data_IF_726093288966
#
_entry.id   IF_726093288966
#
_cell.length_a   1.000
_cell.length_b   1.000
_cell.length_c   1.000
_cell.angle_alpha   90.00
_cell.angle_beta   90.00
_cell.angle_gamma   90.00
#
_symmetry.space_group_name_H-M   'P 1'
#
loop_
_entity.id
_entity.type
_entity.pdbx_description
1 polymer ?
#
# COMPACT_ATOMS: atom_id res chain seq x y z
N UNK A 1 -17.12 -34.50 -3.80
CA UNK A 1 -18.41 -33.33 -4.64
C UNK A 1 -19.18 -32.85 -3.31
N UNK A 2 -19.37 -33.55 -2.03
CA UNK A 2 -20.27 -32.83 -0.86
C UNK A 2 -19.28 -31.61 -0.74
N UNK A 3 -17.94 -32.02 0.08
CA UNK A 3 -16.72 -31.17 0.30
C UNK A 3 -16.76 -30.17 -0.09
N UNK A 4 -16.78 -30.15 -2.37
CA UNK A 4 -16.69 -29.25 -2.70
C UNK A 4 -17.72 -28.07 -3.15
N UNK A 5 -19.22 -28.88 -3.02
CA UNK A 5 -20.45 -28.19 -3.27
C UNK A 5 -20.50 -27.02 -1.40
N UNK A 6 -20.10 -27.87 -0.63
CA UNK A 6 -19.71 -26.67 0.83
C UNK A 6 -18.65 -25.87 1.26
N UNK A 7 -17.68 -25.91 0.00
CA UNK A 7 -16.56 -25.04 -0.19
C UNK A 7 -17.06 -23.67 -1.09
N UNK A 8 -18.01 -24.24 -2.22
CA UNK A 8 -19.02 -23.13 -2.79
C UNK A 8 -19.63 -22.57 -2.57
N UNK A 9 -20.58 -22.97 -1.60
CA UNK A 9 -21.55 -22.13 -0.76
C UNK A 9 -21.06 -21.60 -0.21
N UNK A 10 -20.03 -21.96 0.81
CA UNK A 10 -19.05 -20.88 1.98
C UNK A 10 -18.34 -19.84 1.28
N UNK A 11 -17.64 -20.00 0.15
CA UNK A 11 -17.08 -18.83 -0.90
C UNK A 11 -18.41 -18.20 -1.40
N UNK A 12 -19.54 -18.57 -1.65
CA UNK A 12 -20.83 -17.73 -2.26
C UNK A 12 -21.15 -16.89 -0.97
N UNK A 13 -21.39 -17.39 -0.19
CA UNK A 13 -21.43 -16.75 1.03
C UNK A 13 -20.62 -15.50 1.67
N UNK A 14 -19.62 -15.68 1.46
CA UNK A 14 -18.14 -14.77 1.81
C UNK A 14 -18.11 -13.42 0.60
N UNK A 15 -18.37 -14.32 -0.58
CA UNK A 15 -18.63 -12.80 -1.59
C UNK A 15 -19.28 -12.24 -1.18
N UNK A 16 -20.43 -12.01 -0.87
CA UNK A 16 -21.90 -11.61 -0.95
C UNK A 16 -21.87 -10.71 0.07
N UNK A 17 -21.42 -11.23 1.29
CA UNK A 17 -21.07 -10.68 2.60
C UNK A 17 -20.03 -9.55 2.55
N UNK A 18 -18.79 -9.56 2.05
CA UNK A 18 -17.09 -8.97 1.83
C UNK A 18 -17.76 -8.07 0.28
N UNK A 19 -18.42 -8.24 -0.29
CA UNK A 19 -19.12 -7.39 -1.78
C UNK A 19 -19.95 -6.23 -1.06
N UNK A 20 -20.80 -6.70 -0.11
CA UNK A 20 -21.72 -5.77 0.95
C UNK A 20 -20.81 -4.87 1.24
N UNK A 21 -19.94 -5.28 2.43
CA UNK A 21 -18.85 -4.62 2.87
C UNK A 21 -18.28 -3.89 2.52
N UNK A 22 -17.51 -3.64 1.24
CA UNK A 22 -16.91 -2.77 0.32
C UNK A 22 -17.83 -1.55 -0.73
N UNK A 23 -18.56 -2.43 -0.57
CA UNK A 23 -19.68 -1.12 -0.85
C UNK A 23 -20.34 0.03 -0.06
N UNK A 24 -20.29 -0.31 1.04
CA UNK A 24 -20.43 0.49 2.07
C UNK A 24 -19.23 1.09 2.74
N UNK A 25 -17.71 0.35 2.75
CA UNK A 25 -16.46 1.18 2.90
C UNK A 25 -16.45 1.90 1.50
N UNK A 26 -16.59 1.89 0.45
CA UNK A 26 -15.96 2.34 -0.22
C UNK A 26 -17.52 3.92 -0.36
N UNK A 27 -18.59 3.87 0.32
CA UNK A 27 -19.80 4.67 0.26
C UNK A 27 -19.26 5.74 1.65
N UNK A 28 -18.67 5.08 2.49
CA UNK A 28 -17.97 6.36 3.41
C UNK A 28 -16.72 6.74 3.21
N UNK A 29 -16.33 6.06 2.69
CA UNK A 29 -15.05 6.61 2.01
C UNK A 29 -15.03 8.05 0.60
N UNK A 30 -16.17 7.68 -0.04
CA UNK A 30 -16.52 8.93 -0.84
C UNK A 30 -17.74 10.36 -0.43
N UNK A 31 -18.48 9.49 1.50
CA UNK A 31 -18.49 10.47 1.91
C UNK A 31 -17.69 11.71 2.88
N UNK A 32 -16.59 10.88 3.05
CA UNK A 32 -15.66 11.61 4.14
C UNK A 32 -14.77 12.45 3.13
N UNK A 33 -14.67 11.98 1.73
CA UNK A 33 -14.02 12.58 0.80
C UNK A 33 -14.32 14.06 0.58
N UNK A 34 -16.14 13.82 0.48
CA UNK A 34 -16.82 15.07 0.24
C UNK A 34 -16.51 15.91 1.05
N UNK A 35 -16.75 15.62 2.74
CA UNK A 35 -16.81 16.26 3.38
C UNK A 35 -15.36 17.12 3.74
N UNK A 36 -14.57 16.54 3.75
CA UNK A 36 -13.11 16.72 3.99
C UNK A 36 -12.67 17.85 2.77
N UNK A 37 -12.86 17.35 1.50
CA UNK A 37 -12.73 18.50 0.55
C UNK A 37 -13.30 19.94 0.69
N UNK A 38 -14.46 20.23 1.14
CA UNK A 38 -15.48 21.25 1.75
C UNK A 38 -15.07 21.89 2.74
N UNK A 39 -14.67 21.03 3.36
CA UNK A 39 -13.76 22.06 5.13
C UNK A 39 -12.77 22.63 4.98
N UNK A 40 -11.86 21.93 4.16
CA UNK A 40 -10.58 22.43 3.25
C UNK A 40 -10.54 23.55 2.40
N UNK A 41 -12.02 23.37 1.55
CA UNK A 41 -11.77 25.06 0.63
C UNK A 41 -12.50 25.91 1.60
N UNK A 42 -13.09 25.84 2.50
CA UNK A 42 -13.84 27.07 3.36
C UNK A 42 -12.69 27.64 4.36
N UNK A 43 -11.89 26.89 4.83
CA UNK A 43 -10.54 27.26 5.39
C UNK A 43 -9.35 27.82 4.44
N UNK A 44 -9.34 27.20 3.06
CA UNK A 44 -8.66 28.08 2.18
C UNK A 44 -8.73 28.85 1.87
N UNK A 45 -9.72 29.14 1.44
CA UNK A 45 -10.45 30.26 0.85
C UNK A 45 -10.15 31.81 1.69
N UNK A 46 -10.19 31.56 3.25
CA UNK A 46 -10.03 32.15 4.26
C UNK A 46 -8.86 32.87 4.66
N UNK A 47 -7.96 32.08 4.06
CA UNK A 47 -6.02 31.49 4.13
C UNK A 47 -5.28 31.62 3.81
N UNK A 48 -5.78 31.86 2.12
CA UNK A 48 -5.10 31.08 0.97
C UNK A 48 -3.40 31.85 0.55
N UNK A 49 -3.35 32.67 0.89
CA UNK A 49 -2.15 33.70 0.81
C UNK A 49 -1.32 33.45 2.01
N UNK A 50 -1.69 32.84 3.09
CA UNK A 50 -0.92 32.36 4.10
C UNK A 50 -0.46 31.21 3.59
N UNK A 51 -1.65 30.25 2.82
CA UNK A 51 -1.09 28.58 3.13
C UNK A 51 -0.28 28.83 1.98
N UNK A 52 -0.34 29.73 0.52
CA UNK A 52 0.81 29.09 -0.28
C UNK A 52 2.13 30.06 0.13
N UNK A 53 2.28 30.61 1.10
CA UNK A 53 3.16 31.12 1.46
C UNK A 53 4.10 30.18 2.50
N UNK A 54 3.54 29.36 3.23
CA UNK A 54 3.80 28.36 4.05
C UNK A 54 4.21 26.90 3.88
N UNK A 55 3.70 27.00 2.20
CA UNK A 55 3.93 25.26 1.35
C UNK A 55 5.43 24.97 1.34
N UNK A 56 6.50 25.76 1.14
CA UNK A 56 7.66 25.37 0.89
C UNK A 56 8.36 24.99 2.13
N UNK A 57 7.51 25.27 3.59
CA UNK A 57 7.85 24.89 4.99
C UNK A 57 7.96 23.62 5.26
N UNK A 58 6.22 23.39 5.13
CA UNK A 58 5.69 22.37 5.30
C UNK A 58 6.13 20.84 4.41
N UNK A 59 6.49 21.47 3.05
CA UNK A 59 7.38 20.46 2.47
C UNK A 59 8.59 20.14 2.30
N UNK A 60 9.47 21.29 2.73
CA UNK A 60 10.90 21.38 3.09
C UNK A 60 10.95 19.93 4.81
N UNK A 61 10.08 20.25 5.66
CA UNK A 61 9.52 19.62 6.95
C UNK A 61 9.25 18.31 6.56
N UNK A 62 8.47 17.84 5.20
CA UNK A 62 8.14 16.23 5.13
C UNK A 62 9.85 15.76 4.49
N UNK A 63 10.51 16.56 3.62
CA UNK A 63 12.00 16.11 3.35
C UNK A 63 12.65 15.61 4.22
N UNK A 64 12.77 16.79 5.14
CA UNK A 64 13.70 16.25 6.20
C UNK A 64 12.78 15.11 7.23
N UNK A 65 11.64 14.79 7.78
CA UNK A 65 11.21 13.87 8.11
C UNK A 65 11.83 12.44 7.60
N UNK A 66 11.48 12.16 6.15
CA UNK A 66 12.24 10.96 5.07
C UNK A 66 13.32 11.02 5.22
N UNK A 67 14.33 11.96 4.78
CA UNK A 67 15.82 11.92 5.19
C UNK A 67 16.12 11.33 6.81
N UNK A 68 15.89 11.83 7.96
CA UNK A 68 15.75 11.04 9.11
C UNK A 68 15.70 9.67 9.03
N UNK A 69 14.45 9.41 8.27
CA UNK A 69 13.87 7.74 8.18
C UNK A 69 14.65 7.20 7.73
N UNK A 70 15.36 7.41 6.47
CA UNK A 70 16.05 6.62 5.89
C UNK A 70 17.30 6.63 6.42
N UNK A 71 18.41 7.76 7.00
CA UNK A 71 19.29 8.32 7.61
C UNK A 71 18.96 6.76 9.02
N UNK A 72 17.75 6.23 9.94
CA UNK A 72 17.71 5.73 10.58
C UNK A 72 17.56 4.10 10.34
N UNK A 73 17.31 4.22 8.99
CA UNK A 73 17.27 2.73 8.20
C UNK A 73 18.84 2.39 7.70
N UNK A 74 19.44 3.10 7.00
CA UNK A 74 20.99 3.27 7.25
C UNK A 74 22.09 2.83 8.51
N UNK A 75 21.76 3.58 9.30
CA UNK A 75 22.66 3.34 10.80
C UNK A 75 22.07 1.95 10.87
N UNK A 76 20.80 1.41 10.97
CA UNK A 76 20.16 -0.10 11.36
C UNK A 76 21.56 -0.92 10.03
N UNK A 77 21.06 -0.96 9.21
CA UNK A 77 22.24 -1.25 7.88
C UNK A 77 23.78 -1.47 8.15
N UNK A 78 24.07 -0.15 8.89
CA UNK A 78 25.76 -0.05 9.41
C UNK A 78 26.28 -1.05 10.30
N UNK A 79 25.09 -0.88 11.71
CA UNK A 79 25.01 -1.74 12.27
C UNK A 79 25.12 -3.22 12.83
N UNK A 80 24.02 -3.85 11.80
CA UNK A 80 24.23 -4.99 10.80
C UNK A 80 25.75 -5.76 10.45
N UNK A 81 25.99 -4.69 10.07
CA UNK A 81 27.21 -5.03 8.75
C UNK A 81 27.99 -5.18 9.75
N UNK A 82 28.53 -3.93 10.74
CA UNK A 82 29.52 -3.98 11.72
C UNK A 82 29.16 -5.18 12.60
N UNK A 83 28.83 -5.52 13.07
CA UNK A 83 27.96 -6.85 14.02
C UNK A 83 28.55 -8.21 12.87
N UNK A 84 28.39 -7.89 11.67
CA UNK A 84 28.80 -9.27 11.12
C UNK A 84 29.97 -9.38 10.41
N UNK A 85 30.98 -8.31 10.74
CA UNK A 85 32.32 -7.72 10.60
C UNK A 85 32.93 -8.72 12.25
N UNK A 86 32.34 -8.41 13.24
CA UNK A 86 32.68 -8.57 14.22
C UNK A 86 32.57 -10.50 14.72
N UNK A 87 31.42 -10.72 14.01
CA UNK A 87 31.62 -12.08 14.20
C UNK A 87 32.11 -13.07 13.06
N UNK A 88 32.60 -12.67 11.80
CA UNK A 88 33.72 -13.04 10.49
C UNK A 88 35.10 -13.06 11.16
N UNK A 89 35.33 -11.75 12.56
CA UNK A 89 36.90 -11.56 12.82
C UNK A 89 36.84 -12.95 14.03
N UNK A 90 35.65 -13.28 14.91
CA UNK A 90 35.75 -14.59 15.41
C UNK A 90 35.90 -15.95 15.35
N UNK A 91 34.98 -15.83 13.75
CA UNK A 91 35.60 -17.26 13.29
C UNK A 91 37.07 -17.30 12.55
N UNK A 92 37.44 -15.83 12.38
CA UNK A 92 39.22 -16.05 11.60
C UNK A 92 39.48 -16.35 13.45
N UNK A 93 39.54 -15.84 14.50
CA UNK A 93 40.29 -16.25 15.69
C UNK A 93 40.22 -17.73 16.09
N UNK A 94 39.26 -18.05 16.18
CA UNK A 94 38.90 -19.49 16.40
C UNK A 94 39.33 -20.53 15.25
N UNK A 95 39.62 -20.20 13.93
CA UNK A 95 40.47 -20.97 12.86
C UNK A 95 41.67 -21.08 13.13
N UNK A 96 42.19 -19.75 13.93
CA UNK A 96 43.74 -19.79 13.57
C UNK A 96 44.27 -20.62 14.59
N UNK A 97 43.52 -20.66 16.31
CA UNK A 97 43.71 -21.31 17.37
C UNK A 97 43.56 -22.83 16.93
N UNK A 98 42.62 -23.04 16.01
CA UNK A 98 42.44 -24.61 15.37
C UNK A 98 43.59 -24.88 14.34
N UNK A 99 44.18 -24.23 14.02
CA UNK A 99 45.45 -24.43 12.87
C UNK A 99 46.52 -24.24 13.78
N UNK A 100 46.59 -23.45 14.69
CA UNK A 100 48.20 -23.47 15.58
C UNK A 100 47.96 -24.75 16.78
N UNK A 101 46.82 -25.59 16.94
CA UNK A 101 47.03 -26.86 17.58
C UNK A 101 47.89 -28.08 16.97
N UNK A 102 49.24 -28.40 17.58
CA UNK A 102 49.62 -29.34 17.01
C UNK A 102 49.09 -30.67 16.38
N UNK A 103 47.85 -31.25 17.11
CA UNK A 103 47.29 -31.95 15.83
C UNK A 103 47.19 -31.72 14.86
N UNK A 104 46.58 -30.40 14.68
CA UNK A 104 45.60 -29.75 13.24
C UNK A 104 47.09 -28.61 12.23
N UNK A 105 47.78 -29.11 12.83
CA UNK A 105 49.30 -27.87 12.43
C UNK A 105 49.22 -28.37 10.43
N UNK A 106 48.96 -29.58 10.02
CA UNK A 106 49.29 -30.16 8.56
C UNK A 106 47.95 -30.46 8.03
N UNK A 107 46.90 -30.22 8.51
CA UNK A 107 45.33 -30.78 8.32
C UNK A 107 44.92 -29.96 7.51
N UNK A 108 44.40 -30.09 6.01
CA UNK A 108 44.24 -29.01 4.95
C UNK A 108 42.69 -28.82 5.26
N UNK A 109 41.63 -29.31 6.30
CA UNK A 109 40.60 -28.94 6.41
C UNK A 109 40.49 -27.58 6.80
N UNK A 110 41.89 -27.68 8.47
CA UNK A 110 41.54 -26.49 8.87
C UNK A 110 42.07 -25.28 8.49
N UNK A 111 42.94 -25.40 7.07
CA UNK A 111 43.63 -24.41 6.65
C UNK A 111 42.50 -24.10 5.37
N UNK A 112 41.90 -24.65 4.78
CA UNK A 112 40.71 -24.12 4.45
C UNK A 112 39.59 -23.43 5.15
N UNK A 113 39.47 -23.66 6.24
CA UNK A 113 38.67 -23.17 7.50
C UNK A 113 38.85 -21.89 7.79
N UNK A 114 40.41 -21.74 7.78
CA UNK A 114 40.85 -20.01 7.95
C UNK A 114 40.78 -19.83 6.67
N UNK A 115 41.16 -20.15 5.34
CA UNK A 115 40.72 -19.25 4.12
C UNK A 115 39.59 -18.67 4.09
N UNK A 116 38.66 -19.86 4.05
CA UNK A 116 37.11 -19.35 4.25
C UNK A 116 36.60 -18.12 5.04
N UNK A 117 36.74 -18.72 6.34
CA UNK A 117 36.86 -17.37 7.58
C UNK A 117 37.59 -15.64 7.15
N UNK A 118 38.44 -15.76 6.49
CA UNK A 118 39.49 -14.49 6.41
C UNK A 118 39.05 -14.03 4.84
N UNK A 119 38.74 -14.99 4.17
CA UNK A 119 37.53 -14.00 2.93
C UNK A 119 36.37 -13.66 3.29
N UNK A 120 35.70 -14.51 4.48
CA UNK A 120 34.86 -13.82 4.74
C UNK A 120 34.60 -12.32 5.88
N UNK A 121 35.32 -12.09 6.65
CA UNK A 121 36.01 -11.52 7.02
C UNK A 121 36.26 -9.66 5.98
N UNK A 122 36.93 -9.70 5.04
CA UNK A 122 37.05 -9.42 3.95
C UNK A 122 36.13 -9.00 3.25
N UNK A 123 35.18 -9.50 3.19
CA UNK A 123 33.89 -9.18 2.69
C UNK A 123 32.81 -8.82 3.71
N UNK A 124 32.96 -9.36 4.63
CA UNK A 124 32.09 -8.29 5.78
C UNK A 124 32.56 -6.71 6.16
N UNK A 125 34.19 -6.58 5.65
CA UNK A 125 34.72 -5.80 6.08
C UNK A 125 34.23 -4.30 5.22
N UNK A 126 34.02 -4.88 3.59
CA UNK A 126 34.18 -4.14 2.88
C UNK A 126 32.74 -3.85 3.20
N UNK A 127 31.84 -4.55 2.87
CA UNK A 127 30.24 -4.13 3.34
C UNK A 127 29.82 -3.44 4.44
N UNK A 128 30.97 -3.68 5.70
CA UNK A 128 30.47 -2.27 6.95
C UNK A 128 31.45 -1.41 6.07
N UNK A 129 32.26 -0.93 5.67
CA UNK A 129 32.75 0.29 4.82
C UNK A 129 31.68 0.84 3.51
N UNK A 130 31.13 0.10 3.13
CA UNK A 130 29.94 0.66 2.08
C UNK A 130 29.01 1.11 2.91
N UNK A 131 28.18 0.35 3.96
CA UNK A 131 27.59 0.69 4.93
C UNK A 131 27.72 2.15 5.57
N UNK A 132 29.00 2.56 6.61
CA UNK A 132 29.49 3.73 6.24
C UNK A 132 29.54 4.86 5.98
N UNK A 133 29.71 4.51 4.53
CA UNK A 133 29.90 5.56 3.61
C UNK A 133 28.61 6.07 3.22
N UNK A 134 27.18 5.26 3.36
CA UNK A 134 26.39 5.36 3.03
C UNK A 134 25.22 6.29 4.01
N UNK A 135 25.67 5.71 5.42
CA UNK A 135 25.31 6.45 6.50
C UNK A 135 25.67 7.54 6.52
N UNK A 136 26.98 7.89 6.59
CA UNK A 136 27.51 9.80 6.38
C UNK A 136 27.07 10.28 5.43
N UNK A 137 27.05 9.63 4.02
CA UNK A 137 25.93 10.52 3.06
C UNK A 137 24.66 10.76 3.47
N UNK A 138 23.80 10.04 3.67
CA UNK A 138 22.33 10.29 3.95
C UNK A 138 22.59 10.88 5.43
N UNK A 139 23.01 11.06 6.07
CA UNK A 139 23.13 11.89 7.59
C UNK A 139 23.42 13.03 7.21
N UNK A 140 23.96 13.38 6.03
CA UNK A 140 24.91 15.02 5.62
C UNK A 140 23.49 15.47 5.02
N UNK A 141 22.90 14.58 4.03
CA UNK A 141 21.44 14.91 3.70
C UNK A 141 20.46 15.32 4.16
N UNK A 142 20.42 14.64 5.68
CA UNK A 142 19.11 14.98 6.61
C UNK A 142 19.72 16.11 7.46
N UNK A 143 20.83 16.89 7.79
CA UNK A 143 21.52 17.67 8.28
C UNK A 143 21.01 19.28 7.54
N UNK A 144 21.14 18.74 6.11
CA UNK A 144 20.98 19.77 5.07
C UNK A 144 19.55 20.05 5.13
N UNK A 145 18.45 19.08 4.75
CA UNK A 145 16.80 19.01 4.94
C UNK A 145 17.03 19.79 6.16
N UNK A 146 17.50 19.29 7.16
CA UNK A 146 17.14 20.29 8.44
C UNK A 146 17.74 21.91 8.74
N UNK A 147 18.47 22.53 8.37
CA UNK A 147 18.82 23.61 8.17
C UNK A 147 17.88 24.67 7.02
N UNK A 148 17.81 23.48 5.98
CA UNK A 148 16.36 24.09 5.37
C UNK A 148 15.06 24.63 6.06
N UNK A 149 14.77 23.51 6.29
CA UNK A 149 13.40 23.34 7.84
C UNK A 149 13.57 24.54 8.20
N UNK A 150 14.95 25.01 9.07
CA UNK A 150 14.79 26.14 9.85
C UNK A 150 15.33 27.28 9.29
N UNK A 151 16.03 27.43 8.56
CA UNK A 151 15.73 28.52 7.58
C UNK A 151 14.57 29.24 7.69
N UNK A 152 13.85 28.16 6.81
CA UNK A 152 12.26 28.49 5.97
C UNK A 152 11.40 28.89 7.79
N UNK A 153 11.54 28.17 8.68
CA UNK A 153 10.74 28.71 9.79
C UNK A 153 11.17 29.69 10.61
N UNK A 154 12.34 30.31 10.41
CA UNK A 154 12.79 31.79 10.74
C UNK A 154 11.83 32.93 9.34
N UNK A 155 12.56 32.51 8.33
CA UNK A 155 12.00 33.69 7.48
C UNK A 155 10.04 33.56 7.08
N UNK A 156 9.26 32.63 7.59
CA UNK A 156 8.05 32.45 7.07
C UNK A 156 7.34 31.93 8.33
N UNK A 157 7.77 32.57 9.70
CA UNK A 157 7.25 32.53 11.27
C UNK A 157 5.72 32.47 11.27
N UNK A 158 5.50 34.15 10.32
CA UNK A 158 3.89 34.45 10.75
C UNK A 158 2.99 33.53 9.84
N UNK A 159 3.85 33.83 8.42
CA UNK A 159 2.66 32.70 7.25
C UNK A 159 2.04 31.50 7.74
N UNK A 160 3.37 30.45 8.30
CA UNK A 160 3.47 29.23 9.27
C UNK A 160 2.21 29.28 10.06
N UNK A 161 2.45 30.25 10.94
CA UNK A 161 1.20 30.47 12.28
C UNK A 161 -0.28 30.80 12.17
N UNK A 162 -0.15 31.51 10.96
CA UNK A 162 -1.78 31.67 10.51
C UNK A 162 -2.27 30.10 9.47
N UNK A 163 -1.31 30.08 8.85
CA UNK A 163 -1.62 28.61 8.15
C UNK A 163 -1.92 27.08 8.65
N UNK A 164 -1.46 27.15 10.03
CA UNK A 164 -1.55 26.05 10.88
C UNK A 164 -2.67 25.46 10.90
N UNK A 165 -3.45 25.77 11.22
CA UNK A 165 -4.96 24.89 11.78
C UNK A 165 -5.39 24.29 10.66
N UNK A 166 -5.42 24.97 9.19
CA UNK A 166 -5.56 24.39 7.87
C UNK A 166 -4.16 22.90 7.53
N UNK A 167 -3.27 23.08 7.80
CA UNK A 167 -2.27 21.89 8.23
C UNK A 167 -2.67 20.85 8.93
N UNK A 168 -2.76 21.33 10.02
CA UNK A 168 -3.34 20.41 11.09
C UNK A 168 -4.33 19.83 10.40
N UNK A 169 -5.72 20.52 10.05
CA UNK A 169 -7.13 19.67 9.67
C UNK A 169 -6.77 19.20 8.43
N UNK A 170 -5.63 19.24 7.60
CA UNK A 170 -5.46 18.43 6.32
C UNK A 170 -4.58 17.05 6.46
N UNK A 171 -4.05 17.19 7.97
CA UNK A 171 -3.27 16.34 8.39
C UNK A 171 -4.32 15.16 8.50
N UNK A 172 -5.35 15.26 9.61
CA UNK A 172 -6.13 15.20 10.24
C UNK A 172 -7.16 13.61 9.24
N UNK A 173 -7.53 14.99 7.97
CA UNK A 173 -8.65 14.68 6.54
C UNK A 173 -7.62 13.43 6.28
N UNK A 174 -6.57 13.49 5.81
CA UNK A 174 -5.43 12.67 4.77
C UNK A 174 -5.27 11.44 6.11
N UNK A 175 -5.03 11.23 7.07
CA UNK A 175 -5.04 10.38 7.70
C UNK A 175 -6.12 9.46 7.91
N UNK A 176 -7.59 10.06 7.94
CA UNK A 176 -8.78 9.20 7.80
C UNK A 176 -9.04 8.80 6.15
N UNK A 177 -8.58 9.25 5.62
CA UNK A 177 -8.62 8.97 4.25
C UNK A 177 -7.57 7.64 3.77
N UNK A 178 -6.69 7.82 4.33
CA UNK A 178 -5.58 6.50 4.22
C UNK A 178 -6.01 5.28 4.66
N UNK A 179 -6.43 5.40 6.12
CA UNK A 179 -6.81 4.52 6.79
C UNK A 179 -8.41 3.66 6.20
N UNK A 180 -9.43 4.51 5.74
CA UNK A 180 -10.39 4.10 5.14
C UNK A 180 -9.81 3.41 2.96
N UNK A 181 -9.03 4.12 2.93
CA UNK A 181 -8.26 3.85 1.87
C UNK A 181 -8.02 2.26 1.99
N UNK A 182 -7.13 2.07 2.59
CA UNK A 182 -6.41 0.45 3.00
C UNK A 182 -7.58 0.23 3.41
N UNK A 183 -9.19 -0.01 3.77
CA UNK A 183 -9.82 -0.66 4.70
C UNK A 183 -10.63 -1.33 3.30
N UNK A 184 -10.72 -0.03 2.00
CA UNK A 184 -11.39 -0.74 0.57
C UNK A 184 -10.31 -1.38 0.19
N UNK A 185 -8.93 -1.47 0.08
CA UNK A 185 -8.15 -2.20 -0.68
C UNK A 185 -8.16 -3.74 -0.13
N UNK A 186 -8.23 -3.53 1.34
CA UNK A 186 -7.93 -4.91 2.00
C UNK A 186 -9.00 -6.04 1.46
N UNK A 187 -10.50 -4.97 1.61
CA UNK A 187 -12.24 -5.93 1.16
C UNK A 187 -12.03 -6.27 -0.27
N UNK A 188 -11.46 -5.14 -1.25
CA UNK A 188 -11.14 -5.89 -2.57
C UNK A 188 -9.89 -6.82 -2.99
N UNK A 189 -8.98 -7.14 -1.88
CA UNK A 189 -8.34 -8.08 -1.88
C UNK A 189 -9.13 -9.55 -1.52
N UNK A 190 -10.07 -9.05 -0.47
CA UNK A 190 -10.43 -10.23 0.21
C UNK A 190 -11.77 -10.78 -1.01
N UNK A 191 -12.54 -9.65 -1.64
CA UNK A 191 -13.36 -10.00 -2.47
C UNK A 191 -12.70 -11.14 -3.92
N UNK A 192 -11.26 -10.44 -4.38
CA UNK A 192 -10.50 -11.25 -5.26
C UNK A 192 -9.86 -12.85 -4.81
N UNK A 193 -9.46 -12.93 -3.19
CA UNK A 193 -9.32 -14.18 -3.18
C UNK A 193 -10.63 -15.42 -2.68
N UNK A 194 -11.94 -14.64 -2.18
CA UNK A 194 -12.77 -15.50 -2.16
C UNK A 194 -13.63 -15.54 -3.43
N UNK A 195 -13.26 -15.01 -4.29
CA UNK A 195 -14.11 -15.07 -6.39
C UNK A 195 -13.01 -16.53 -6.36
N UNK A 196 -11.18 -16.16 -6.00
CA UNK A 196 -10.46 -17.44 -6.22
C UNK A 196 -10.72 -18.98 -6.19
N UNK A 197 -11.12 -19.22 -4.84
CA UNK A 197 -11.60 -20.04 -3.71
C UNK A 197 -13.16 -20.28 -4.94
N UNK A 198 -14.06 -19.76 -4.92
CA UNK A 198 -14.87 -19.93 -6.18
C UNK A 198 -14.66 -20.60 -6.96
N UNK A 199 -13.80 -20.00 -7.69
CA UNK A 199 -13.19 -20.80 -9.31
C UNK A 199 -12.67 -22.06 -8.84
N UNK A 200 -11.85 -22.13 -7.99
CA UNK A 200 -11.05 -23.21 -8.13
C UNK A 200 -12.32 -24.61 -7.23
N UNK A 201 -13.16 -24.37 -6.45
CA UNK A 201 -14.22 -24.98 -6.43
C UNK A 201 -15.01 -25.64 -7.25
N UNK A 202 -15.24 -24.49 -8.20
CA UNK A 202 -15.87 -25.06 -9.83
C UNK A 202 -15.09 -26.12 -10.61
N UNK A 203 -14.20 -25.42 -10.85
CA UNK A 203 -12.99 -26.45 -11.28
C UNK A 203 -12.68 -28.08 -10.94
N UNK A 204 -12.58 -27.79 -9.51
CA UNK A 204 -12.78 -29.37 -8.83
C UNK A 204 -14.02 -30.15 -9.06
N UNK A 205 -15.18 -29.62 -9.13
CA UNK A 205 -16.43 -30.20 -9.58
C UNK A 205 -16.72 -30.47 -10.88
N UNK A 206 -15.86 -29.33 -11.81
CA UNK A 206 -15.91 -30.00 -13.23
C UNK A 206 -14.79 -31.15 -13.19
N UNK A 207 -14.06 -31.08 -12.79
CA UNK A 207 -13.26 -32.23 -12.90
C UNK A 207 -13.71 -33.52 -12.58
N UNK A 208 -14.27 -33.67 -11.17
CA UNK A 208 -14.98 -34.85 -11.26
C UNK A 208 -16.05 -35.08 -11.66
N UNK A 209 -16.84 -34.17 -12.01
CA UNK A 209 -17.75 -34.43 -13.06
C UNK A 209 -17.39 -34.97 -14.34
N UNK A 210 -16.40 -34.56 -15.14
CA UNK A 210 -15.58 -35.49 -16.00
C UNK A 210 -14.68 -36.74 -15.65
N UNK A 211 -14.24 -36.87 -14.82
CA UNK A 211 -13.92 -38.40 -14.49
C UNK A 211 -15.01 -39.07 -14.37
N UNK A 212 -16.16 -38.94 -13.44
CA UNK A 212 -16.90 -39.78 -13.47
C UNK A 212 -17.88 -39.90 -14.65
N UNK A 213 -18.00 -39.08 -15.78
CA UNK A 213 -18.67 -39.43 -17.18
C UNK A 213 -17.48 -39.81 -18.06
N UNK A 214 -15.92 -40.09 -17.66
CA UNK A 214 -15.06 -41.01 -18.57
C UNK A 214 -14.90 -42.22 -17.74
N UNK A 215 -15.50 -42.59 -17.25
CA UNK A 215 -15.51 -43.74 -16.03
C UNK A 215 -16.20 -44.44 -16.80
N UNK A 216 -17.80 -44.13 -17.06
CA UNK A 216 -18.76 -44.32 -17.80
C UNK A 216 -19.16 -44.29 -19.18
N UNK A 217 -18.09 -43.81 -19.69
CA UNK A 217 -18.09 -44.20 -21.08
C UNK A 217 -17.11 -45.38 -21.42
N UNK A 218 -16.24 -45.50 -20.49
CA UNK A 218 -15.37 -46.52 -20.71
C UNK A 218 -15.89 -47.86 -20.09
N UNK A 219 -16.97 -47.89 -19.62
CA UNK A 219 -18.10 -49.51 -19.10
C UNK A 219 -18.33 -49.80 -20.76
N UNK A 220 -18.42 -51.65 -21.08
CA UNK A 220 -18.97 -51.87 -22.01
C UNK A 220 -20.42 -51.50 -21.93
N UNK A 221 -21.14 -51.43 -23.52
CA UNK A 221 -22.53 -51.25 -23.34
C UNK A 221 -23.48 -52.05 -22.66
N UNK A 222 -23.99 -52.21 -21.64
CA UNK A 222 -24.86 -52.61 -20.52
C UNK A 222 -25.82 -53.32 -21.33
N UNK A 223 -26.04 -54.33 -21.51
CA UNK A 223 -27.24 -55.07 -22.12
C UNK A 223 -28.46 -54.89 -22.12
N UNK A 224 -28.96 -54.07 -22.92
CA UNK A 224 -30.28 -53.80 -23.19
C UNK A 224 -31.57 -54.58 -22.33
N UNK A 225 -32.00 -53.75 -20.91
CA UNK A 225 -32.85 -54.80 -20.21
C UNK A 225 -34.18 -54.40 -20.54
N UNK A 226 -35.23 -55.44 -20.06
CA UNK A 226 -36.59 -55.94 -20.74
C UNK A 226 -37.37 -54.41 -21.28
N UNK A 227 -37.39 -54.37 -22.58
CA UNK A 227 -38.46 -53.44 -22.96
C UNK A 227 -39.83 -53.48 -21.89
N UNK A 228 -40.06 -52.60 -20.91
CA UNK A 228 -41.30 -52.17 -20.66
C UNK A 228 -42.32 -51.51 -22.18
N UNK A 229 -43.22 -51.66 -22.93
CA UNK A 229 -44.25 -51.48 -23.86
C UNK A 229 -44.67 -50.29 -23.56
N UNK A 230 -44.57 -49.06 -24.59
CA UNK A 230 -45.50 -48.07 -24.69
C UNK A 230 -46.75 -48.10 -24.15
N UNK A 231 -47.43 -47.16 -22.94
CA UNK A 231 -48.38 -46.59 -23.14
C UNK A 231 -49.08 -45.73 -24.34
N UNK A 232 -50.29 -46.24 -24.74
CA UNK A 232 -51.07 -45.87 -25.82
C UNK A 232 -52.47 -45.16 -25.32
N UNK A 233 -52.74 -44.04 -26.10
CA UNK A 233 -53.83 -43.26 -25.88
C UNK A 233 -53.14 -41.79 -24.53
N UNK A 234 -53.08 -40.76 -25.38
CA UNK A 234 -54.40 -39.84 -25.59
C UNK A 234 -54.60 -38.83 -24.39
N UNK A 235 -54.74 -37.70 -24.52
CA UNK A 235 -54.92 -36.75 -25.57
C UNK A 235 -54.85 -35.33 -26.08
N UNK A 236 -54.57 -34.96 -27.33
CA UNK A 236 -54.33 -33.93 -27.65
C UNK A 236 -54.92 -32.68 -27.07
N UNK A 237 -53.53 -31.68 -27.57
CA UNK A 237 -53.59 -30.34 -27.77
C UNK A 237 -53.88 -29.00 -26.97
N UNK A 238 -53.70 -27.72 -26.71
CA UNK A 238 -52.20 -27.42 -26.80
C UNK A 238 -51.99 -26.14 -26.10
N UNK A 239 -50.77 -25.85 -25.65
CA UNK A 239 -50.45 -24.26 -25.64
C UNK A 239 -49.11 -23.82 -26.14
N UNK A 240 -48.88 -22.63 -26.25
CA UNK A 240 -47.22 -22.02 -26.12
C UNK A 240 -46.59 -22.11 -27.16
N UNK A 241 -46.47 -21.29 -28.51
CA UNK A 241 -44.74 -20.77 -28.70
C UNK A 241 -44.24 -21.15 -30.07
N UNK A 242 -44.61 -20.70 -30.78
CA UNK A 242 -43.07 -20.90 -32.05
C UNK A 242 -41.84 -20.15 -31.63
N UNK A 243 -40.86 -21.11 -32.50
CA UNK A 243 -39.60 -20.31 -32.41
C UNK A 243 -39.17 -20.96 -33.37
N UNK A 244 -38.18 -19.89 -34.70
CA UNK A 244 -37.22 -20.80 -35.75
C UNK A 244 -37.21 -21.36 -37.19
N UNK A 245 -37.04 -20.04 -38.02
CA UNK A 245 -36.31 -19.56 -38.87
C UNK A 245 -36.39 -20.52 -39.91
N UNK A 246 -36.31 -19.63 -41.13
CA UNK A 246 -35.70 -20.12 -42.70
C UNK A 246 -36.22 -20.38 -43.90
N UNK A 247 -37.01 -19.30 -44.69
CA UNK A 247 -36.68 -19.52 -45.89
C UNK A 247 -37.03 -18.54 -47.31
N UNK A 248 -37.14 -17.58 -47.79
CA UNK A 248 -36.88 -17.17 -49.20
C UNK A 248 -38.35 -16.65 -49.90
N UNK A 249 -38.56 -15.39 -50.52
CA UNK A 249 -38.76 -14.75 -51.83
C UNK A 249 -38.31 -13.15 -51.48
N UNK A 250 -37.76 -12.61 -52.33
CA UNK A 250 -38.52 -12.10 -53.62
C UNK A 250 -39.25 -11.17 -53.90
N UNK A 251 -39.64 -10.31 -54.67
CA UNK A 251 -40.37 -9.12 -54.93
C UNK A 251 -40.64 -8.24 -53.75
N UNK A 252 -41.13 -6.48 -54.04
CA UNK A 252 -40.69 -5.87 -55.57
C UNK A 252 -41.80 -4.55 -54.94
N UNK A 253 -40.97 -3.03 -55.64
CA UNK A 253 -41.66 -2.31 -55.83
C UNK A 253 -42.08 -0.96 -54.50
N UNK A 254 -41.98 0.39 -54.65
CA UNK A 254 -42.42 1.13 -54.41
C UNK A 254 -42.42 1.80 -52.94
N UNK A 255 -42.48 3.23 -52.45
CA UNK A 255 -42.60 4.31 -53.21
C UNK A 255 -43.18 5.67 -52.45
N UNK A 256 -42.52 6.79 -52.45
CA UNK A 256 -42.90 8.24 -51.93
C UNK A 256 -42.71 8.81 -49.97
N UNK A 257 -42.47 9.57 -49.41
CA UNK A 257 -42.96 10.81 -49.38
C UNK A 257 -44.27 10.97 -48.41
N UNK A 258 -44.33 12.13 -47.24
CA UNK A 258 -43.89 12.99 -46.96
C UNK A 258 -43.73 13.76 -45.79
N UNK A 259 -43.60 14.23 -45.01
CA UNK A 259 -43.12 15.34 -43.85
C UNK A 259 -43.52 15.83 -42.33
N UNK A 260 -42.79 16.27 -41.67
CA UNK A 260 -44.02 16.93 -40.20
C UNK A 260 -43.62 16.49 -38.93
N UNK A 261 -43.12 16.83 -37.58
CA UNK A 261 -43.33 18.35 -37.05
C UNK A 261 -43.65 18.55 -35.91
N UNK A 262 -43.39 18.77 -34.72
CA UNK A 262 -42.46 19.34 -34.54
C UNK A 262 -42.41 19.44 -32.89
N UNK A 263 -41.71 20.35 -32.11
CA UNK A 263 -41.46 21.37 -30.91
C UNK A 263 -41.43 20.16 -29.71
N UNK A 264 -40.14 21.49 -28.83
CA UNK A 264 -39.99 20.92 -27.66
C UNK A 264 -38.85 21.98 -26.84
N UNK A 265 -39.05 22.48 -25.74
CA UNK A 265 -37.77 23.05 -25.15
C UNK A 265 -36.90 22.25 -24.17
N UNK A 266 -35.75 21.84 -24.28
CA UNK A 266 -34.74 21.07 -23.55
C UNK A 266 -34.33 22.01 -22.66
N UNK A 267 -33.75 20.94 -21.20
CA UNK A 267 -33.62 22.01 -20.08
C UNK A 267 -31.94 22.19 -20.19
N UNK A 268 -32.13 23.25 -19.50
CA UNK A 268 -30.57 23.82 -19.03
C UNK A 268 -29.37 22.64 -19.25
N UNK A 269 -27.88 22.97 -19.73
CA UNK A 269 -26.95 22.23 -19.14
C UNK A 269 -26.50 22.50 -17.81
N UNK A 270 -26.30 21.27 -17.02
CA UNK A 270 -26.01 21.15 -15.62
C UNK A 270 -24.92 21.75 -14.71
N UNK A 271 -25.08 22.83 -13.64
CA UNK A 271 -23.70 23.59 -12.77
C UNK A 271 -23.12 22.40 -12.19
N UNK A 272 -23.22 21.10 -12.35
CA UNK A 272 -22.87 20.26 -11.76
C UNK A 272 -21.41 19.59 -12.51
N UNK A 273 -21.36 19.76 -13.79
CA UNK A 273 -20.39 19.41 -14.24
C UNK A 273 -18.92 20.13 -13.50
N UNK A 274 -18.59 21.13 -13.74
CA UNK A 274 -17.36 22.14 -12.81
C UNK A 274 -17.25 21.67 -11.30
N UNK A 275 -18.34 21.10 -10.56
CA UNK A 275 -17.92 20.81 -9.13
C UNK A 275 -17.81 19.57 -9.17
N UNK A 276 -17.43 18.34 -10.33
CA UNK A 276 -17.33 16.97 -10.17
C UNK A 276 -15.83 17.27 -10.76
N UNK A 277 -15.62 17.62 -11.42
CA UNK A 277 -14.10 18.26 -12.30
C UNK A 277 -13.22 18.71 -11.29
N UNK A 278 -13.41 19.60 -10.01
CA UNK A 278 -13.41 19.67 -9.12
C UNK A 278 -12.96 19.42 -8.47
N UNK A 279 -13.62 18.70 -7.81
CA UNK A 279 -13.73 17.05 -6.64
C UNK A 279 -12.64 15.96 -6.96
N UNK A 280 -12.99 15.77 -8.88
CA UNK A 280 -11.64 14.78 -9.21
C UNK A 280 -10.43 15.24 -8.96
N UNK A 281 -9.94 16.87 -9.29
CA UNK A 281 -8.93 17.45 -8.89
C UNK A 281 -8.45 17.38 -7.51
N UNK A 282 -9.45 17.80 -6.56
CA UNK A 282 -8.83 17.65 -5.44
C UNK A 282 -8.60 15.51 -4.88
N UNK A 283 -9.41 15.28 -5.74
CA UNK A 283 -9.30 13.78 -4.93
C UNK A 283 -8.20 13.29 -5.52
N UNK A 284 -7.80 13.29 -7.02
CA UNK A 284 -6.36 13.07 -7.68
C UNK A 284 -5.31 13.57 -6.46
N UNK A 285 -5.23 14.90 -6.26
CA UNK A 285 -4.03 15.59 -5.18
C UNK A 285 -3.96 14.65 -3.81
N UNK A 286 -5.45 14.65 -3.46
CA UNK A 286 -5.56 13.47 -1.92
C UNK A 286 -4.87 12.38 -1.93
N UNK A 287 -4.84 11.67 -3.60
CA UNK A 287 -4.57 10.23 -4.08
C UNK A 287 -2.98 10.23 -4.13
N UNK A 288 -2.59 11.19 -4.31
CA UNK A 288 -1.15 11.43 -3.56
C UNK A 288 -0.59 11.72 -2.63
N UNK A 289 -1.46 11.07 -1.59
CA UNK A 289 -1.02 11.77 -0.31
C UNK A 289 0.74 11.45 0.25
N UNK A 290 1.09 12.10 -0.02
CA UNK A 290 2.49 12.26 0.67
C UNK A 290 2.38 12.17 1.84
N UNK A 291 3.25 11.25 2.70
CA UNK A 291 3.02 10.91 4.21
C UNK A 291 2.65 11.67 4.95
N UNK A 292 1.86 12.14 5.65
CA UNK A 292 1.27 12.83 6.59
C UNK A 292 1.91 12.95 8.27
N UNK A 293 2.62 11.98 8.29
CA UNK A 293 3.76 11.83 9.35
C UNK A 293 4.34 12.80 9.60
N UNK A 294 4.45 13.87 8.77
CA UNK A 294 5.86 15.16 8.76
C UNK A 294 4.75 16.08 9.64
N UNK A 295 3.36 15.72 9.54
CA UNK A 295 2.13 17.14 10.07
C UNK A 295 2.12 16.44 11.62
N UNK A 296 2.28 15.31 11.64
CA UNK A 296 2.42 15.10 13.38
C UNK A 296 3.21 15.57 14.30
N UNK A 297 3.08 15.94 15.54
CA UNK A 297 3.90 17.03 16.02
C UNK A 297 4.18 18.47 15.51
N UNK A 298 3.23 19.18 15.31
CA UNK A 298 3.40 20.44 14.89
C UNK A 298 3.24 21.28 16.52
N UNK A 299 2.94 20.37 18.08
CA UNK A 299 3.02 20.94 19.11
C UNK A 299 4.02 21.65 19.51
N UNK A 300 5.25 20.79 19.22
CA UNK A 300 6.57 20.94 20.18
C UNK A 300 7.63 21.76 20.05
N UNK A 301 7.31 22.97 19.23
CA UNK A 301 8.16 23.73 19.03
C UNK A 301 8.00 25.74 19.23
N UNK A 302 6.83 25.28 19.90
CA UNK A 302 6.52 26.85 20.55
C UNK A 302 6.81 27.21 21.83
N UNK A 303 7.81 26.37 22.71
CA UNK A 303 8.58 26.36 23.56
C UNK A 303 10.16 27.36 23.01
N UNK A 304 10.32 27.93 22.82
CA UNK A 304 11.69 28.36 22.31
C UNK A 304 11.67 30.06 22.78
N UNK A 305 11.10 30.66 23.64
CA UNK A 305 11.11 31.58 24.48
C UNK A 305 12.71 31.18 25.45
N UNK A 306 12.88 32.58 25.29
CA UNK A 306 15.17 32.85 25.45
C UNK A 306 15.02 32.42 26.95
N UNK A 307 16.14 31.59 27.26
CA UNK A 307 17.42 31.42 28.13
C UNK A 307 18.88 32.00 27.09
N UNK A 308 19.54 32.77 27.72
CA UNK A 308 20.92 33.24 26.92
C UNK A 308 21.63 31.93 27.41
N UNK A 309 22.54 31.53 26.25
CA UNK A 309 23.55 30.55 26.86
C UNK A 309 24.87 31.52 26.47
N UNK A 310 25.24 32.60 27.58
CA UNK A 310 26.32 33.14 27.40
C UNK A 310 27.79 32.22 27.19
N UNK A 311 29.01 32.95 27.04
CA UNK A 311 29.51 31.90 26.81
C UNK A 311 30.84 31.57 27.94
N UNK A 312 31.00 30.03 28.29
CA UNK A 312 31.75 30.23 29.33
C UNK A 312 33.19 30.14 29.11
N UNK A 313 33.88 31.15 29.34
CA UNK A 313 35.56 31.04 29.54
C UNK A 313 36.19 30.21 29.95
N UNK A 314 37.38 29.69 29.29
CA UNK A 314 38.13 28.71 30.59
C UNK A 314 39.20 29.77 30.90
N UNK A 315 39.38 29.36 32.44
CA UNK A 315 40.21 30.37 33.37
C UNK A 315 40.98 28.99 34.18
N UNK A 316 42.06 28.57 34.29
CA UNK A 316 42.92 27.98 35.14
C UNK A 316 42.72 28.26 36.81
N UNK A 317 43.05 27.55 37.90
CA UNK A 317 43.67 27.57 39.05
C UNK A 317 43.45 26.31 40.44
N UNK A 318 44.32 25.73 40.14
CA UNK A 318 44.11 24.76 41.56
C UNK A 318 44.47 24.54 42.35
N UNK A 319 43.90 23.83 43.47
CA UNK A 319 44.60 23.62 44.71
C UNK A 319 44.61 22.46 45.37
N UNK A 320 45.94 22.02 45.64
CA UNK A 320 45.56 20.66 46.37
C UNK A 320 44.91 20.37 48.04
N UNK A 321 44.23 19.56 48.12
CA UNK A 321 44.58 18.48 49.59
C UNK A 321 43.88 17.12 49.27
N UNK A 322 44.75 16.43 49.68
CA UNK A 322 44.66 14.82 50.04
C UNK A 322 43.71 14.52 51.38
N UNK A 323 42.68 14.17 51.74
CA UNK A 323 42.47 13.49 52.98
C UNK A 323 42.16 12.20 53.14
N UNK A 324 42.83 11.33 53.66
CA UNK A 324 43.54 10.10 54.17
C UNK A 324 42.84 10.04 55.54
N UNK A 325 41.57 9.28 56.07
CA UNK A 325 41.41 9.17 57.26
C UNK A 325 41.44 7.69 57.32
N UNK A 326 41.92 7.16 58.67
CA UNK A 326 41.92 6.31 59.32
C UNK A 326 40.25 5.08 59.31
#
# INVERSE_FOLDING_TARGET
MQEELEHLNQASEEINQVELQLDEARTTYRRILQESARKLNMQGSQLGSCIEKARPYYEARRLAKEAQQETQKAALRYERAVSMHNAAREMVFVAEQGVMADKNRLDPTWQEMLNHATCKVNEAEEERLRGEREHQRVTRLCQQAEARVQALQKTLRRAIGKSRPYFELKAQFSQILEEHKAKVTELEQQVAQAKTRYSVALRNLEQISEQIHARRRGLPPRPPGPRRSSPVGAEAWPDGGEDGDSGIMEGAEGGAREEGGGLGPGPAPDADTLSLLSLRTVASDLQKCDSVEHLRGLSDHASLDGHELGPRSGGRGGRHQRSISL
#
